data_IF_719039415239
#
_entry.id   IF_719039415239
#
_cell.length_a   1.000
_cell.length_b   1.000
_cell.length_c   1.000
_cell.angle_alpha   90.00
_cell.angle_beta   90.00
_cell.angle_gamma   90.00
#
_symmetry.space_group_name_H-M   'P 1'
#
loop_
_entity.id
_entity.type
_entity.pdbx_description
1 polymer ?
#
# COMPACT_ATOMS: atom_id res chain seq x y z
N UNK A 1 -11.99 0.36 -13.27
CA UNK A 1 -10.06 0.25 -12.88
C UNK A 1 -9.89 0.72 -11.65
N UNK A 2 -8.54 0.62 -11.09
CA UNK A 2 -8.58 0.79 -9.71
C UNK A 2 -7.51 2.52 -10.09
N UNK A 3 -8.03 2.79 -8.97
CA UNK A 3 -8.29 4.72 -9.20
C UNK A 3 -7.15 5.38 -7.82
N UNK A 4 -5.79 5.01 -8.28
CA UNK A 4 -5.20 4.71 -6.63
C UNK A 4 -4.88 6.36 -6.82
N UNK A 5 -5.49 7.07 -5.58
CA UNK A 5 -4.82 8.30 -5.13
C UNK A 5 -3.51 8.09 -5.08
N UNK A 6 -2.73 7.11 -4.61
CA UNK A 6 -0.86 6.86 -4.49
C UNK A 6 -0.46 5.82 -4.98
N UNK A 7 0.42 5.45 -5.72
CA UNK A 7 1.49 4.07 -5.28
C UNK A 7 2.69 4.48 -4.61
N UNK A 8 2.97 3.89 -3.76
CA UNK A 8 4.02 3.48 -2.96
C UNK A 8 5.29 1.86 -3.61
N UNK A 9 6.36 2.55 -3.87
CA UNK A 9 7.29 1.85 -4.62
C UNK A 9 8.61 1.99 -4.47
N UNK A 10 9.58 1.39 -4.73
CA UNK A 10 10.91 2.06 -5.04
C UNK A 10 11.61 2.57 -6.21
N UNK A 11 12.76 3.44 -6.48
CA UNK A 11 13.28 4.00 -7.72
C UNK A 11 13.44 3.26 -8.72
N UNK A 12 14.04 1.65 -8.53
CA UNK A 12 14.27 1.32 -9.03
C UNK A 12 13.37 -0.17 -9.87
N UNK A 13 12.11 -0.14 -9.48
CA UNK A 13 10.75 -1.08 -9.74
C UNK A 13 10.52 -1.37 -11.32
N UNK A 14 10.93 -0.49 -12.38
CA UNK A 14 10.48 0.04 -13.41
C UNK A 14 8.82 -0.08 -13.63
N UNK A 15 8.16 0.12 -12.80
CA UNK A 15 6.59 0.13 -12.78
C UNK A 15 6.60 1.62 -13.30
N UNK A 16 6.00 1.55 -14.40
CA UNK A 16 4.64 2.90 -15.27
C UNK A 16 4.06 3.23 -14.60
N UNK A 17 3.63 4.49 -13.63
CA UNK A 17 2.57 4.82 -13.59
C UNK A 17 1.52 6.02 -14.53
N UNK A 18 0.04 5.57 -14.64
CA UNK A 18 -0.64 6.64 -15.01
C UNK A 18 -0.58 7.86 -14.72
N UNK A 19 -0.52 8.81 -15.81
CA UNK A 19 -0.71 10.06 -15.41
C UNK A 19 -1.70 10.44 -14.71
N UNK A 20 -0.54 11.62 -13.57
CA UNK A 20 -1.39 12.36 -12.47
C UNK A 20 -1.57 11.46 -10.93
N UNK A 21 -0.77 10.07 -11.25
CA UNK A 21 -0.95 9.18 -10.05
C UNK A 21 0.02 9.77 -9.14
N UNK A 22 -0.02 9.81 -8.35
CA UNK A 22 0.97 10.16 -7.08
C UNK A 22 1.66 9.45 -6.66
N UNK A 23 3.07 9.60 -6.85
CA UNK A 23 4.35 8.49 -6.56
C UNK A 23 5.04 8.83 -5.61
N UNK A 24 4.73 7.61 -4.64
CA UNK A 24 5.43 7.87 -3.07
C UNK A 24 6.78 6.47 -3.12
N UNK A 25 8.24 7.56 -3.15
CA UNK A 25 9.36 6.22 -3.08
C UNK A 25 9.81 5.84 -1.62
N UNK A 26 10.10 4.85 -1.52
CA UNK A 26 10.24 4.64 -0.19
C UNK A 26 11.68 4.72 0.03
N UNK A 27 12.39 4.88 -0.90
CA UNK A 27 14.03 4.70 -1.00
C UNK A 27 14.51 6.20 -1.73
N UNK A 28 13.86 6.97 -1.49
CA UNK A 28 14.39 8.43 -1.43
C UNK A 28 14.75 9.09 -0.49
N UNK A 29 15.62 10.10 -0.50
CA UNK A 29 16.16 10.90 0.35
C UNK A 29 15.13 11.49 1.51
N UNK A 30 14.10 12.24 1.11
CA UNK A 30 12.82 13.03 1.79
C UNK A 30 12.30 11.98 2.27
N UNK A 31 12.08 10.53 2.09
CA UNK A 31 11.12 9.43 2.52
C UNK A 31 11.95 8.72 3.64
N UNK A 32 13.27 8.77 3.26
CA UNK A 32 13.93 7.82 4.81
C UNK A 32 14.30 8.81 5.60
N UNK A 33 14.49 9.85 5.22
CA UNK A 33 14.51 11.10 6.66
C UNK A 33 13.47 11.22 7.58
N UNK A 34 12.63 11.20 6.55
CA UNK A 34 11.45 11.23 7.52
C UNK A 34 10.90 10.05 8.21
N UNK A 35 11.11 8.94 7.49
CA UNK A 35 11.16 7.45 8.51
C UNK A 35 11.71 7.50 9.55
N UNK A 36 13.33 7.78 9.57
CA UNK A 36 14.29 8.24 10.18
C UNK A 36 13.89 8.22 11.72
N UNK A 37 13.07 9.19 11.69
CA UNK A 37 13.25 9.93 12.77
C UNK A 37 11.58 9.18 13.57
N UNK A 38 10.79 8.33 13.13
CA UNK A 38 9.65 7.48 13.42
C UNK A 38 10.01 6.40 14.66
N UNK A 39 9.20 5.90 14.90
CA UNK A 39 9.55 4.79 16.16
C UNK A 39 9.53 3.42 15.40
N UNK A 40 10.24 2.53 15.63
CA UNK A 40 10.77 1.48 14.77
C UNK A 40 10.08 0.09 15.28
N UNK A 41 9.01 0.23 16.02
CA UNK A 41 8.56 -0.55 17.08
C UNK A 41 7.22 -1.09 16.70
N UNK A 42 6.69 -2.63 16.29
CA UNK A 42 5.38 -2.34 16.25
C UNK A 42 3.89 -1.33 17.14
N UNK A 43 3.37 -1.13 16.14
CA UNK A 43 1.95 -0.38 16.11
C UNK A 43 1.39 -1.07 17.79
N UNK A 44 1.00 -0.29 18.50
CA UNK A 44 -0.19 -0.84 19.91
C UNK A 44 -1.35 -0.28 19.53
N UNK A 45 -2.35 -1.57 20.12
CA UNK A 45 -3.36 -1.52 20.07
C UNK A 45 -4.35 0.53 20.11
N UNK A 46 -3.74 1.01 20.97
CA UNK A 46 -4.05 2.58 21.10
C UNK A 46 -3.34 3.54 20.14
N UNK A 47 -2.59 2.76 19.01
CA UNK A 47 -2.02 3.83 17.73
C UNK A 47 -3.26 3.57 16.40
N UNK A 48 -3.91 2.58 16.89
CA UNK A 48 -4.72 2.12 15.41
C UNK A 48 -6.42 2.95 16.05
N UNK A 49 -6.75 3.27 14.45
CA UNK A 49 -8.01 4.12 14.23
C UNK A 49 -9.05 3.24 14.80
N UNK A 50 -9.28 1.98 15.09
CA UNK A 50 -10.16 0.98 15.09
C UNK A 50 -9.28 -0.17 15.31
N UNK A 51 -10.26 -0.82 16.41
CA UNK A 51 -9.34 -2.46 17.15
C UNK A 51 -9.56 -3.45 15.56
N UNK A 52 -8.13 -4.01 15.74
CA UNK A 52 -8.23 -5.26 14.85
C UNK A 52 -8.95 -6.41 15.09
N UNK A 53 -9.69 -6.93 14.11
CA UNK A 53 -10.25 -8.30 14.34
C UNK A 53 -9.65 -9.29 12.86
N UNK A 54 -9.81 -10.30 13.20
CA UNK A 54 -8.84 -11.78 11.90
C UNK A 54 -10.18 -11.41 10.47
N UNK A 55 -10.92 -11.52 10.69
CA UNK A 55 -12.23 -10.63 9.12
C UNK A 55 -11.82 -9.27 8.79
N UNK A 56 -10.73 -8.25 9.36
CA UNK A 56 -10.47 -6.73 8.62
C UNK A 56 -9.55 -7.23 7.37
N UNK A 57 -10.24 -6.51 6.20
CA UNK A 57 -9.16 -6.39 5.26
C UNK A 57 -7.62 -5.80 5.54
N UNK A 58 -6.63 -7.15 5.09
CA UNK A 58 -5.69 -6.72 5.06
C UNK A 58 -4.57 -6.28 4.10
N UNK A 59 -5.53 -6.83 2.92
CA UNK A 59 -5.01 -6.09 1.66
C UNK A 59 -5.60 -6.79 0.57
N UNK A 60 -5.65 -6.12 -0.73
CA UNK A 60 -6.19 -6.31 -1.62
C UNK A 60 -5.19 -6.38 -3.07
N UNK A 61 -5.42 -7.55 -3.61
CA UNK A 61 -4.59 -7.94 -5.03
C UNK A 61 -5.53 -7.52 -6.19
N UNK A 62 -5.43 -7.36 -6.82
CA UNK A 62 -5.80 -6.84 -7.91
C UNK A 62 -4.88 -8.04 -9.05
N UNK A 63 -5.85 -9.29 -9.73
CA UNK A 63 -5.11 -10.33 -10.43
C UNK A 63 -6.20 -10.29 -11.92
N UNK A 64 -5.32 -10.29 -13.26
CA UNK A 64 -6.26 -10.20 -14.37
C UNK A 64 -6.91 -11.07 -14.53
N UNK A 65 -7.89 -10.86 -14.83
CA UNK A 65 -8.95 -12.28 -14.87
C UNK A 65 -9.20 -12.21 -16.31
N UNK A 66 -10.15 -13.55 -16.48
CA UNK A 66 -10.52 -14.19 -17.68
C UNK A 66 -11.25 -13.21 -19.06
N UNK A 67 -11.75 -12.62 -17.88
CA UNK A 67 -12.73 -11.24 -18.98
C UNK A 67 -11.56 -10.23 -18.75
N UNK A 68 -10.57 -10.38 -18.84
CA UNK A 68 -9.85 -9.04 -19.09
C UNK A 68 -10.13 -7.59 -18.50
N UNK A 69 -10.85 -7.89 -17.73
CA UNK A 69 -10.95 -6.54 -16.12
C UNK A 69 -9.99 -7.15 -14.81
N UNK A 70 -9.05 -6.38 -14.49
CA UNK A 70 -8.79 -6.72 -13.44
C UNK A 70 -9.73 -7.01 -12.41
N UNK A 71 -9.69 -8.03 -11.23
CA UNK A 71 -10.90 -7.88 -10.30
C UNK A 71 -9.58 -7.83 -8.88
N UNK A 72 -10.38 -7.35 -7.91
CA UNK A 72 -9.67 -7.38 -6.39
C UNK A 72 -9.96 -7.93 -5.74
N UNK A 73 -9.44 -9.14 -5.40
CA UNK A 73 -9.53 -9.71 -4.30
C UNK A 73 -8.83 -9.28 -2.89
N UNK A 74 -9.88 -9.66 -1.86
CA UNK A 74 -9.62 -8.93 -0.76
C UNK A 74 -9.32 -10.19 -0.18
N UNK A 75 -7.99 -10.06 1.30
CA UNK A 75 -7.46 -10.98 1.43
C UNK A 75 -7.48 -10.27 3.30
N UNK A 76 -8.10 -11.41 4.13
CA UNK A 76 -7.99 -10.95 5.42
C UNK A 76 -7.01 -11.46 6.54
N UNK A 77 -7.11 -10.65 7.49
CA UNK A 77 -5.47 -11.09 8.69
C UNK A 77 -5.64 -12.29 8.89
N UNK A 78 -6.65 -13.35 8.19
CA UNK A 78 -6.21 -15.12 8.97
C UNK A 78 -5.47 -15.37 8.13
#
# INVERSE_FOLDING_TARGET
DADPMAVITVGDSGVELPSGTARILLDDTVTQQALGVRAAEDLCDDERRAPLHAGAPAYVIFTSGSTGRPKGVVVEHR
#
